data_IF_538128034208
#
_entry.id   IF_538128034208
#
_cell.length_a   1.000
_cell.length_b   1.000
_cell.length_c   1.000
_cell.angle_alpha   90.00
_cell.angle_beta   90.00
_cell.angle_gamma   90.00
#
_symmetry.space_group_name_H-M   'P 1'
#
loop_
_entity.id
_entity.type
_entity.pdbx_description
1 polymer ?
#
# COMPACT_ATOMS: atom_id res chain seq x y z
N UNK A 1 19.31 3.02 -8.97
CA UNK A 1 18.78 1.75 -7.79
C UNK A 1 19.12 2.18 -6.81
N UNK A 2 18.10 2.74 -5.77
CA UNK A 2 18.82 3.28 -4.69
C UNK A 2 18.47 1.70 -3.40
N UNK A 3 20.16 1.39 -3.22
CA UNK A 3 20.10 0.47 -2.35
C UNK A 3 18.98 -0.15 -1.12
N UNK A 4 18.59 -1.19 -1.16
CA UNK A 4 17.98 -1.40 -0.14
C UNK A 4 17.66 -1.05 1.81
N UNK A 5 18.47 0.19 1.57
CA UNK A 5 18.20 0.27 3.15
C UNK A 5 17.29 0.93 3.38
N UNK A 6 17.37 0.12 4.72
CA UNK A 6 15.70 0.69 6.08
C UNK A 6 15.48 1.86 5.08
N UNK A 7 13.72 2.13 5.55
CA UNK A 7 13.21 3.81 5.53
C UNK A 7 13.21 4.16 7.31
N UNK A 8 14.10 5.25 7.28
CA UNK A 8 13.83 5.74 9.09
C UNK A 8 12.95 6.15 9.48
N UNK A 9 13.04 5.81 10.83
CA UNK A 9 12.18 5.45 11.63
C UNK A 9 11.29 6.90 11.59
N UNK A 10 11.64 8.29 11.32
CA UNK A 10 11.02 9.55 11.22
C UNK A 10 10.13 9.38 10.20
N UNK A 11 10.57 9.05 8.54
CA UNK A 11 9.47 8.81 7.81
C UNK A 11 8.19 8.02 7.61
N UNK A 12 8.83 6.56 8.42
CA UNK A 12 7.94 5.75 8.52
C UNK A 12 6.90 6.62 10.02
N UNK A 13 6.88 6.76 10.95
CA UNK A 13 6.52 7.74 11.72
C UNK A 13 5.62 8.72 11.51
N UNK A 14 6.27 9.65 10.59
CA UNK A 14 5.28 10.78 10.01
C UNK A 14 4.42 9.92 8.90
N UNK A 15 4.46 9.47 8.09
CA UNK A 15 4.15 8.99 6.93
C UNK A 15 2.74 7.80 7.65
N UNK A 16 2.85 7.35 8.76
CA UNK A 16 1.91 6.24 9.24
C UNK A 16 0.28 7.31 9.94
N UNK A 17 1.02 8.76 10.91
CA UNK A 17 0.19 9.24 11.36
C UNK A 17 -0.52 10.86 10.23
N UNK A 18 -0.23 10.37 8.81
CA UNK A 18 -0.83 11.51 7.58
C UNK A 18 -2.00 10.14 6.58
N UNK A 19 -3.33 10.89 6.69
CA UNK A 19 -3.58 9.96 6.00
C UNK A 19 -3.79 10.01 4.34
N UNK A 20 -3.97 8.72 3.72
CA UNK A 20 -3.50 8.92 2.40
C UNK A 20 -4.07 9.65 1.29
N UNK A 21 -5.23 10.18 1.38
CA UNK A 21 -5.66 11.56 0.69
C UNK A 21 -4.64 12.52 0.66
N UNK A 22 -4.04 13.00 2.26
CA UNK A 22 -3.04 14.04 2.02
C UNK A 22 -1.86 13.69 1.77
N UNK A 23 -1.31 12.05 1.41
CA UNK A 23 -0.69 11.65 0.61
C UNK A 23 -0.24 11.81 -0.48
N UNK A 24 -1.72 11.15 -1.26
CA UNK A 24 -1.73 11.16 -2.69
C UNK A 24 -2.32 12.63 -3.51
N UNK A 25 -2.54 14.08 -2.60
CA UNK A 25 -2.53 15.52 -3.05
C UNK A 25 -1.21 15.64 -3.35
N UNK A 26 -0.12 15.23 -1.83
CA UNK A 26 0.84 15.52 -1.99
C UNK A 26 1.85 15.45 -3.09
N UNK A 27 1.65 14.18 -3.36
CA UNK A 27 2.36 12.73 -4.48
C UNK A 27 2.12 14.19 -6.03
N UNK A 28 0.58 14.09 -6.09
CA UNK A 28 0.34 14.80 -7.65
C UNK A 28 0.99 16.52 -7.46
N UNK A 29 1.02 17.12 -6.28
CA UNK A 29 1.70 18.65 -6.53
C UNK A 29 3.46 17.91 -6.92
N UNK A 30 4.08 17.35 -6.64
CA UNK A 30 5.09 16.52 -7.21
C UNK A 30 5.44 15.94 -8.28
N UNK A 31 4.21 15.87 -9.25
CA UNK A 31 4.25 15.41 -10.32
C UNK A 31 3.72 13.76 -10.48
N UNK A 32 3.93 13.41 -9.46
CA UNK A 32 3.37 11.82 -9.45
C UNK A 32 1.63 11.69 -9.17
N UNK A 33 1.17 11.68 -10.44
CA UNK A 33 -0.27 11.91 -10.42
C UNK A 33 -0.97 10.84 -10.15
N UNK A 34 -0.28 9.38 -10.46
CA UNK A 34 -0.85 7.93 -10.26
C UNK A 34 0.14 7.13 -9.37
N UNK A 35 -0.36 8.03 -8.31
CA UNK A 35 0.00 6.91 -6.64
C UNK A 35 -0.86 6.12 -6.00
N UNK A 36 -1.56 5.91 -6.47
CA UNK A 36 -3.10 5.48 -5.56
C UNK A 36 -3.92 4.04 -6.24
N UNK A 37 -3.49 2.70 -5.51
CA UNK A 37 -4.28 1.71 -6.28
C UNK A 37 -6.07 1.21 -6.34
N UNK A 38 -5.99 1.81 -6.72
CA UNK A 38 -7.97 2.59 -7.12
C UNK A 38 -8.68 1.32 -7.19
N UNK A 39 -9.62 0.87 -6.35
CA UNK A 39 -10.23 -0.50 -6.37
C UNK A 39 -9.84 -1.86 -5.24
N UNK A 40 -8.35 -1.59 -4.63
CA UNK A 40 -8.62 -2.08 -3.33
C UNK A 40 -9.31 -1.82 -2.37
N UNK A 41 -9.40 -2.42 -1.10
CA UNK A 41 -10.06 -2.19 0.23
C UNK A 41 -9.49 -2.73 1.04
N UNK A 42 -9.08 -2.44 2.28
CA UNK A 42 -8.98 -2.80 3.67
C UNK A 42 -10.03 -4.28 3.52
N UNK A 43 -9.59 -5.69 3.92
CA UNK A 43 -10.35 -6.79 4.32
C UNK A 43 -10.97 -6.28 5.59
N UNK A 44 -10.09 -5.60 6.57
CA UNK A 44 -10.80 -5.19 7.71
C UNK A 44 -10.07 -4.12 8.08
N UNK A 45 -11.18 -3.02 7.82
CA UNK A 45 -10.85 -1.16 7.91
C UNK A 45 -10.60 -1.08 9.27
N UNK A 46 -10.90 -1.76 10.69
CA UNK A 46 -10.45 -1.25 11.71
C UNK A 46 -8.96 -1.75 11.84
N UNK A 47 -8.17 -2.16 11.09
CA UNK A 47 -6.91 -2.61 10.80
C UNK A 47 -6.23 -2.30 9.57
N UNK A 48 -6.43 -1.21 9.03
CA UNK A 48 -5.92 -1.24 7.34
C UNK A 48 -4.52 -0.28 7.49
N UNK A 49 -4.45 0.47 8.93
CA UNK A 49 -2.93 1.36 9.13
C UNK A 49 -1.73 0.83 9.07
N UNK A 50 -1.00 0.82 7.90
CA UNK A 50 0.66 0.57 7.40
C UNK A 50 1.34 1.26 7.07
N UNK A 51 2.89 1.01 6.93
CA UNK A 51 3.71 1.78 6.31
C UNK A 51 5.01 1.09 6.12
N UNK A 52 5.19 0.42 4.72
CA UNK A 52 5.76 -0.40 4.53
C UNK A 52 7.10 -0.53 3.40
N UNK A 53 8.10 -1.21 2.96
CA UNK A 53 8.41 -1.34 1.62
C UNK A 53 8.05 -2.20 0.88
N UNK A 54 7.66 -1.88 -0.56
CA UNK A 54 7.67 -3.09 -1.35
C UNK A 54 8.13 -4.37 -1.76
N UNK A 55 8.07 -5.42 -1.20
CA UNK A 55 8.40 -6.26 -2.00
C UNK A 55 7.41 -7.24 -2.98
N UNK A 56 7.74 -7.38 -4.30
CA UNK A 56 6.80 -7.14 -5.52
C UNK A 56 6.73 -8.49 -6.12
N UNK A 57 5.55 -9.12 -6.41
CA UNK A 57 5.55 -10.92 -7.21
C UNK A 57 4.59 -10.36 -7.97
N UNK A 58 4.50 -10.76 -9.31
CA UNK A 58 3.96 -11.09 -10.67
C UNK A 58 3.61 -12.02 -10.88
N UNK A 59 2.64 -12.59 -10.85
CA UNK A 59 1.68 -13.76 -11.37
C UNK A 59 0.85 -13.45 -13.03
N UNK A 60 1.36 -14.57 -14.06
CA UNK A 60 1.17 -14.46 -15.67
C UNK A 60 0.18 -15.29 -15.26
N UNK A 61 -1.00 -15.36 -16.54
CA UNK A 61 -1.79 -16.59 -16.75
C UNK A 61 -1.26 -17.80 -16.97
N UNK A 62 -1.74 -18.63 -16.23
CA UNK A 62 -0.86 -19.95 -16.29
C UNK A 62 -0.82 -20.72 -18.14
N UNK A 63 0.50 -21.63 -17.61
CA UNK A 63 0.59 -22.21 -18.98
C UNK A 63 0.63 -23.45 -18.58
N UNK A 64 0.38 -24.16 -18.91
CA UNK A 64 0.44 -25.94 -18.38
C UNK A 64 1.32 -26.27 -18.05
N UNK A 65 2.39 -26.18 -19.24
CA UNK A 65 3.45 -26.61 -18.94
C UNK A 65 5.10 -26.27 -18.11
N UNK A 66 4.54 -24.68 -17.69
CA UNK A 66 5.17 -24.04 -17.18
C UNK A 66 4.97 -24.51 -15.27
N UNK A 67 3.10 -24.54 -15.35
CA UNK A 67 3.19 -25.22 -13.91
C UNK A 67 2.97 -26.62 -13.66
N UNK A 68 3.52 -27.80 -14.67
CA UNK A 68 3.85 -28.93 -14.62
C UNK A 68 5.62 -28.93 -14.38
N UNK A 69 5.93 -28.15 -14.56
CA UNK A 69 7.78 -28.20 -14.39
C UNK A 69 7.42 -27.40 -12.82
N UNK A 70 6.89 -26.36 -12.38
CA UNK A 70 6.80 -26.32 -10.92
C UNK A 70 6.65 -27.28 -9.82
N UNK A 71 5.39 -28.17 -10.30
CA UNK A 71 4.74 -29.29 -9.72
C UNK A 71 6.01 -30.58 -9.86
N UNK A 72 6.39 -30.73 -11.02
CA UNK A 72 7.85 -31.88 -10.87
C UNK A 72 8.99 -31.40 -10.22
N UNK A 73 8.97 -29.90 -9.39
CA UNK A 73 10.24 -29.77 -8.91
C UNK A 73 11.02 -29.25 -9.91
N UNK A 74 10.60 -29.29 -11.45
CA UNK A 74 12.02 -28.73 -12.39
C UNK A 74 12.00 -27.47 -12.70
N UNK A 75 11.04 -26.83 -11.98
CA UNK A 75 11.43 -25.58 -12.15
C UNK A 75 10.61 -24.62 -10.66
N UNK A 76 11.51 -23.33 -10.20
CA UNK A 76 11.32 -23.17 -8.59
C UNK A 76 9.64 -22.42 -8.14
N UNK A 77 9.42 -23.17 -7.56
CA UNK A 77 7.66 -22.51 -6.73
C UNK A 77 8.69 -20.99 -6.66
N UNK A 78 8.42 -20.03 -7.40
CA UNK A 78 8.56 -18.17 -6.63
C UNK A 78 7.55 -18.00 -5.97
N UNK A 79 5.65 -18.96 -5.70
CA UNK A 79 5.32 -18.12 -4.79
C UNK A 79 5.57 -18.46 -3.24
N UNK A 80 6.43 -19.82 -3.43
CA UNK A 80 6.57 -20.29 -1.95
C UNK A 80 8.56 -19.62 -1.57
N UNK A 81 9.03 -19.42 -2.62
CA UNK A 81 9.91 -18.74 -2.15
C UNK A 81 9.83 -17.04 -1.72
N UNK A 82 8.64 -16.43 -2.65
CA UNK A 82 8.49 -14.78 -2.11
C UNK A 82 8.24 -15.06 -0.27
N UNK A 83 7.67 -15.96 0.05
CA UNK A 83 7.08 -16.32 1.05
C UNK A 83 8.24 -16.52 1.89
N UNK A 84 9.43 -17.04 1.36
CA UNK A 84 10.73 -17.18 2.74
C UNK A 84 11.54 -15.77 2.63
N UNK A 85 11.64 -15.23 1.08
CA UNK A 85 12.12 -13.98 1.19
C UNK A 85 12.05 -13.15 2.01
N UNK A 86 10.68 -12.73 1.89
CA UNK A 86 10.04 -11.38 2.19
C UNK A 86 10.05 -11.18 3.76
N UNK A 87 10.65 -10.29 4.26
CA UNK A 87 11.03 -9.66 5.82
C UNK A 87 10.00 -9.01 6.42
N UNK A 88 10.49 -8.87 7.60
CA UNK A 88 9.95 -8.11 8.49
C UNK A 88 10.07 -6.48 7.93
N UNK A 89 9.26 -5.37 8.35
CA UNK A 89 8.74 -4.23 7.69
C UNK A 89 8.71 -4.53 6.17
N UNK A 90 8.02 -5.37 5.34
CA UNK A 90 7.99 -5.23 4.06
C UNK A 90 6.52 -6.04 3.75
N UNK A 91 5.97 -5.04 3.06
CA UNK A 91 4.41 -5.15 2.40
C UNK A 91 4.46 -6.38 1.29
N UNK A 92 3.79 -7.23 1.23
CA UNK A 92 3.59 -7.99 -0.23
C UNK A 92 3.31 -7.64 -0.99
N UNK A 93 3.33 -7.19 -2.34
CA UNK A 93 2.05 -6.37 -3.25
C UNK A 93 2.51 -7.55 -4.63
N UNK A 94 1.31 -8.01 -5.25
CA UNK A 94 1.21 -8.70 -6.15
C UNK A 94 0.56 -8.50 -6.99
N UNK A 95 1.22 -8.31 -8.30
CA UNK A 95 0.38 -8.60 -9.73
C UNK A 95 -0.60 -9.53 -10.16
N UNK A 96 -2.18 -9.79 -10.24
CA UNK A 96 -2.32 -10.68 -10.36
C UNK A 96 -3.37 -10.53 -11.55
N UNK A 97 -2.88 -9.31 -12.50
CA UNK A 97 -3.52 -8.43 -13.40
C UNK A 97 -5.09 -8.34 -13.18
N UNK A 98 -5.79 -8.07 -11.91
CA UNK A 98 -6.96 -7.41 -11.23
C UNK A 98 -7.89 -9.07 -11.55
N UNK A 99 -7.44 -10.25 -11.16
CA UNK A 99 -8.22 -11.25 -11.39
C UNK A 99 -8.68 -11.65 -9.95
N UNK A 100 -9.90 -11.04 -9.64
CA UNK A 100 -10.83 -10.96 -8.35
C UNK A 100 -11.41 -12.55 -7.49
N UNK A 101 -10.98 -13.82 -8.98
CA UNK A 101 -11.96 -14.52 -8.74
C UNK A 101 -10.85 -15.87 -8.19
N UNK A 102 -9.28 -15.64 -7.97
CA UNK A 102 -8.30 -16.51 -7.06
C UNK A 102 -7.77 -15.97 -5.91
N UNK A 103 -7.02 -16.40 -5.38
CA UNK A 103 -6.41 -15.66 -4.25
C UNK A 103 -4.94 -16.99 -4.15
N UNK A 104 -3.96 -16.03 -3.66
CA UNK A 104 -2.50 -16.54 -3.44
C UNK A 104 -2.60 -16.50 -2.02
N UNK A 105 -3.23 -16.01 -1.17
CA UNK A 105 -3.33 -15.75 0.43
C UNK A 105 -4.71 -16.24 0.67
N UNK A 106 -4.52 -17.15 2.22
CA UNK A 106 -5.40 -17.35 2.76
C UNK A 106 -4.53 -17.54 4.27
N UNK A 107 -5.80 -18.29 5.30
CA UNK A 107 -5.40 -18.37 6.66
C UNK A 107 -3.94 -18.74 7.08
N UNK A 108 -3.67 -19.23 6.27
CA UNK A 108 -1.93 -20.39 6.85
C UNK A 108 -1.31 -19.23 6.00
N UNK A 109 -1.46 -19.00 5.30
CA UNK A 109 -0.43 -18.09 4.48
C UNK A 109 0.03 -16.92 5.70
N UNK A 110 -1.29 -16.30 5.88
CA UNK A 110 -1.77 -14.84 6.29
C UNK A 110 -1.03 -14.79 7.70
N UNK A 111 -1.09 -16.16 8.52
CA UNK A 111 -0.63 -16.48 9.43
C UNK A 111 0.93 -16.42 9.47
N UNK A 112 1.66 -17.11 8.78
CA UNK A 112 2.91 -17.32 8.50
C UNK A 112 3.78 -15.70 8.22
N UNK A 113 2.94 -14.97 7.47
CA UNK A 113 3.88 -14.08 6.95
C UNK A 113 3.69 -13.06 8.28
N UNK A 114 2.61 -12.64 8.95
CA UNK A 114 2.06 -12.27 10.44
C UNK A 114 3.63 -12.92 11.08
N UNK A 115 4.04 -13.85 11.49
CA UNK A 115 4.62 -14.15 12.46
C UNK A 115 5.95 -14.16 11.58
N UNK A 116 6.52 -13.59 10.81
CA UNK A 116 7.43 -13.37 10.20
C UNK A 116 7.96 -11.44 10.32
N UNK A 117 7.03 -10.71 10.79
CA UNK A 117 6.98 -9.66 11.02
C UNK A 117 6.55 -8.91 9.67
N UNK A 118 6.05 -9.65 8.37
CA UNK A 118 5.51 -8.94 7.50
C UNK A 118 4.52 -7.92 8.17
N UNK A 119 4.34 -6.82 7.27
CA UNK A 119 3.59 -5.53 7.66
C UNK A 119 1.90 -5.31 7.22
N UNK A 120 1.90 -5.84 5.89
CA UNK A 120 0.81 -6.17 4.69
C UNK A 120 0.90 -7.04 3.75
N UNK A 121 -0.26 -7.59 3.28
CA UNK A 121 -0.46 -7.73 1.97
C UNK A 121 -1.16 -6.72 1.51
N UNK A 122 -0.94 -6.83 0.19
CA UNK A 122 -1.88 -5.75 -1.33
C UNK A 122 -1.65 -6.40 -2.78
N UNK A 123 -2.90 -6.70 -2.93
CA UNK A 123 -2.66 -7.88 -3.78
C UNK A 123 -4.16 -7.46 -5.23
N UNK A 124 -4.06 -7.19 -6.21
CA UNK A 124 -5.32 -6.99 -7.06
C UNK A 124 -5.91 -8.26 -7.33
N UNK A 125 -5.26 -9.30 -6.45
CA UNK A 125 -6.65 -10.38 -6.83
C UNK A 125 -7.69 -10.54 -5.31
N UNK A 126 -8.50 -11.68 -5.45
CA UNK A 126 -9.38 -11.91 -4.23
C UNK A 126 -8.46 -12.20 -2.98
N UNK A 127 -9.05 -12.76 -1.97
CA UNK A 127 -8.65 -13.47 -0.63
C UNK A 127 -9.02 -14.65 -0.21
N UNK A 128 -8.60 -15.87 0.18
CA UNK A 128 -9.19 -16.75 0.54
C UNK A 128 -9.35 -16.72 2.10
N UNK A 129 -10.31 -17.58 3.02
CA UNK A 129 -10.86 -17.72 4.17
C UNK A 129 -10.54 -16.24 4.84
N UNK A 130 -11.67 -15.74 4.18
CA UNK A 130 -11.26 -14.01 4.80
C UNK A 130 -11.82 -13.39 6.24
N UNK A 131 -12.39 -14.20 6.95
CA UNK A 131 -12.94 -14.38 8.38
C UNK A 131 -11.36 -14.06 9.19
N UNK A 132 -11.32 -15.91 8.74
CA UNK A 132 -9.64 -16.23 9.77
C UNK A 132 -8.34 -15.22 9.46
N UNK A 133 -8.45 -14.92 7.94
CA UNK A 133 -7.42 -14.29 7.72
C UNK A 133 -7.45 -12.62 7.89
N UNK A 134 -8.54 -12.26 8.42
CA UNK A 134 -9.01 -10.38 8.90
C UNK A 134 -8.59 -10.84 11.14
N UNK A 135 -9.00 -12.48 11.16
CA UNK A 135 -8.62 -12.57 12.67
C UNK A 135 -7.21 -12.71 12.96
N UNK A 136 -6.06 -12.67 12.13
CA UNK A 136 -4.77 -13.03 12.21
C UNK A 136 -4.25 -11.24 12.24
N UNK A 137 -4.78 -10.25 12.33
CA UNK A 137 -4.63 -8.91 12.59
C UNK A 137 -3.65 -8.19 11.59
N UNK A 138 -3.07 -9.06 10.72
CA UNK A 138 -2.41 -8.69 9.37
C UNK A 138 -2.84 -7.36 8.61
N UNK A 139 -2.80 -6.36 8.18
CA UNK A 139 -3.73 -5.91 7.13
C UNK A 139 -3.35 -6.14 6.17
N UNK A 140 -4.78 -6.11 5.36
CA UNK A 140 -4.72 -6.74 3.92
C UNK A 140 -5.88 -6.10 3.15
N UNK A 141 -5.13 -5.86 2.08
CA UNK A 141 -5.79 -5.54 0.51
C UNK A 141 -6.29 -5.73 -0.85
N UNK A 142 -7.40 -5.87 -0.94
CA UNK A 142 -7.89 -6.41 -1.95
C UNK A 142 -9.18 -6.84 -2.86
N UNK A 143 -9.33 -7.48 -3.89
CA UNK A 143 -10.79 -7.05 -4.99
C UNK A 143 -11.75 -7.97 -4.00
N UNK A 144 -11.67 -8.33 -2.62
CA UNK A 144 -13.13 -9.01 -1.96
C UNK A 144 -12.44 -10.90 -2.17
N UNK A 145 -13.51 -11.81 -1.84
CA UNK A 145 -13.57 -12.95 -1.10
C UNK A 145 -13.30 -13.77 -2.49
N UNK A 146 -12.34 -14.58 -2.27
CA UNK A 146 -12.24 -15.51 -3.38
C UNK A 146 -11.61 -17.01 -3.12
N UNK A 147 -12.30 -18.08 -3.30
CA UNK A 147 -11.89 -19.36 -2.72
C UNK A 147 -10.87 -20.44 -3.72
N UNK A 148 -11.05 -19.62 -5.06
CA UNK A 148 -10.20 -20.58 -6.16
C UNK A 148 -8.15 -20.34 -5.72
N UNK A 149 -7.99 -21.53 -5.76
CA UNK A 149 -6.35 -21.20 -5.98
C UNK A 149 -5.99 -20.35 -6.79
N UNK A 150 -4.61 -19.79 -6.28
CA UNK A 150 -4.16 -18.77 -7.84
C UNK A 150 -3.58 -19.70 -8.68
N UNK A 151 -3.25 -21.05 -8.61
CA UNK A 151 -2.49 -21.92 -9.61
C UNK A 151 -3.36 -22.49 -10.45
N UNK A 152 -4.78 -21.69 -9.96
CA UNK A 152 -5.82 -22.73 -10.89
C UNK A 152 -5.80 -21.69 -12.38
N UNK A 153 -5.33 -20.43 -11.72
CA UNK A 153 -5.18 -19.61 -13.62
C UNK A 153 -4.30 -18.44 -13.51
N UNK A 154 -3.09 -18.20 -12.34
CA UNK A 154 -2.00 -17.51 -12.78
C UNK A 154 -1.14 -18.23 -11.72
N UNK A 155 0.10 -18.05 -12.30
CA UNK A 155 1.71 -18.38 -12.01
C UNK A 155 2.10 -17.57 -11.53
N UNK A 156 3.07 -17.54 -10.64
CA UNK A 156 3.75 -16.75 -10.04
C UNK A 156 5.40 -17.00 -10.75
N UNK A 157 5.55 -15.55 -11.42
CA UNK A 157 6.97 -15.56 -12.94
C UNK A 157 8.04 -15.10 -12.49
N UNK A 158 7.35 -13.61 -11.23
CA UNK A 158 8.69 -12.61 -11.46
C UNK A 158 8.82 -12.25 -9.72
N UNK A 159 9.85 -12.40 -9.30
CA UNK A 159 9.88 -11.27 -8.01
C UNK A 159 10.81 -10.41 -8.05
N UNK A 160 10.35 -9.26 -7.14
CA UNK A 160 11.11 -8.31 -6.99
C UNK A 160 11.69 -7.11 -8.67
N UNK A 161 10.51 -7.29 -9.08
CA UNK A 161 10.81 -6.55 -10.19
C UNK A 161 9.55 -5.86 -10.24
N UNK A 162 9.82 -4.25 -11.29
CA UNK A 162 8.65 -3.26 -11.10
C UNK A 162 6.93 -4.63 -11.90
N UNK A 163 6.37 -4.27 -11.22
CA UNK A 163 4.79 -4.51 -11.34
C UNK A 163 3.36 -3.49 -11.56
N UNK A 164 2.84 -4.07 -12.26
CA UNK A 164 1.57 -3.09 -12.57
C UNK A 164 -0.09 -3.70 -11.30
N UNK A 165 -0.09 -3.02 -10.28
CA UNK A 165 -0.72 -2.92 -9.71
C UNK A 165 -1.62 -1.85 -9.43
N UNK A 166 -3.23 -2.56 -9.97
CA UNK A 166 -4.22 -1.85 -10.27
C UNK A 166 -4.15 -0.41 -11.20
N UNK A 167 -3.54 -0.31 -12.45
CA UNK A 167 -2.97 0.26 -13.23
C UNK A 167 -1.73 1.40 -12.62
N UNK A 168 -0.84 1.04 -11.25
CA UNK A 168 -0.43 1.69 -11.16
C UNK A 168 0.93 0.83 -11.01
N UNK A 169 1.99 1.37 -11.98
CA UNK A 169 3.83 0.87 -11.51
C UNK A 169 4.28 1.23 -10.16
N UNK A 170 4.46 -0.47 -9.14
CA UNK A 170 4.88 -0.28 -7.71
C UNK A 170 6.16 -1.15 -7.53
N UNK A 171 7.58 -0.01 -7.76
CA UNK A 171 8.92 -1.21 -7.91
C UNK A 171 9.20 -1.85 -6.93
N UNK A 172 10.63 -2.32 -6.74
CA UNK A 172 10.66 -3.01 -5.31
C UNK A 172 11.30 -1.79 -4.38
N UNK A 173 10.94 -1.87 -3.46
CA UNK A 173 11.52 -1.01 -2.34
C UNK A 173 10.62 0.15 -2.36
N UNK A 174 9.65 0.56 -3.03
CA UNK A 174 8.58 1.58 -3.05
C UNK A 174 7.84 1.89 -1.91
N UNK A 175 7.53 3.10 -1.10
CA UNK A 175 6.59 2.90 0.34
C UNK A 175 5.29 3.03 -0.21
N UNK A 176 4.71 2.27 0.36
CA UNK A 176 3.58 1.95 0.79
C UNK A 176 2.78 2.29 1.89
N UNK A 177 1.80 2.98 1.90
CA UNK A 177 1.44 4.00 2.95
C UNK A 177 -0.14 3.40 2.86
N UNK A 178 -0.97 2.59 3.78
CA UNK A 178 -2.48 2.31 3.66
C UNK A 178 -3.15 2.71 4.80
N UNK A 179 -4.62 2.96 4.79
CA UNK A 179 -5.38 3.24 5.44
C UNK A 179 -7.10 2.73 5.18
N UNK A 180 -7.84 3.43 5.70
CA UNK A 180 -9.23 2.85 5.69
C UNK A 180 -9.90 3.43 3.76
N UNK A 181 -9.29 4.56 3.34
CA UNK A 181 -9.21 4.89 2.14
C UNK A 181 -8.65 4.32 1.08
N UNK A 182 -7.34 3.24 1.30
CA UNK A 182 -6.90 2.44 0.22
C UNK A 182 -5.25 2.58 0.61
N UNK A 183 -4.76 2.42 -0.29
CA UNK A 183 -3.39 2.33 -0.55
C UNK A 183 -2.65 3.45 -1.66
N UNK A 184 -1.71 4.33 -0.70
CA UNK A 184 -0.71 4.99 -1.34
C UNK A 184 1.02 4.65 -1.85
N UNK A 185 0.97 4.80 -2.92
CA UNK A 185 2.71 4.15 -3.89
C UNK A 185 3.50 5.15 -3.40
N UNK A 186 4.49 5.26 -2.93
CA UNK A 186 5.42 6.31 -2.91
C UNK A 186 6.95 6.02 -3.44
N UNK A 187 7.32 6.71 -4.51
CA UNK A 187 8.31 6.11 -4.87
C UNK A 187 9.44 6.81 -3.89
N UNK A 188 10.26 5.44 -3.38
CA UNK A 188 11.78 5.30 -2.47
C UNK A 188 12.48 6.12 -1.94
N UNK A 189 12.98 6.91 -3.46
CA UNK A 189 13.70 8.29 -3.28
C UNK A 189 12.50 9.44 -2.69
N UNK A 190 11.48 9.52 -2.58
CA UNK A 190 10.77 10.81 -2.52
C UNK A 190 9.92 11.16 -0.98
N UNK A 191 10.20 9.81 -0.36
CA UNK A 191 9.77 8.77 0.88
C UNK A 191 9.50 10.06 2.06
N UNK A 192 11.07 10.61 2.08
CA UNK A 192 10.74 11.76 3.22
C UNK A 192 10.59 13.22 2.83
N UNK A 193 10.45 13.63 1.41
CA UNK A 193 10.53 14.75 1.12
C UNK A 193 8.48 14.55 0.87
N UNK A 194 7.93 13.84 0.82
CA UNK A 194 6.61 13.77 0.64
C UNK A 194 5.68 13.33 2.34
N UNK A 195 6.73 12.81 3.47
CA UNK A 195 6.45 12.66 4.52
C UNK A 195 6.47 14.38 5.11
N UNK A 196 7.14 14.97 4.69
CA UNK A 196 7.26 16.48 5.02
C UNK A 196 6.76 17.69 4.82
N UNK A 197 6.64 17.49 2.99
CA UNK A 197 5.68 18.01 2.87
C UNK A 197 4.13 17.89 2.83
N UNK A 198 3.97 16.46 3.09
CA UNK A 198 2.32 15.87 3.15
C UNK A 198 1.82 16.46 5.20
N UNK A 199 3.12 16.79 5.71
CA UNK A 199 2.94 16.47 7.11
C UNK A 199 2.43 18.55 7.45
N UNK A 200 3.37 19.24 6.75
CA UNK A 200 3.16 20.56 6.47
C UNK A 200 1.78 21.27 5.67
N UNK A 201 1.01 20.04 5.09
CA UNK A 201 -0.03 19.93 4.16
C UNK A 201 -1.56 19.71 5.02
N UNK A 202 -1.34 18.68 6.02
CA UNK A 202 -2.06 18.27 7.09
C UNK A 202 -2.04 19.07 8.31
N UNK A 203 -1.14 20.00 8.30
CA UNK A 203 -1.05 20.76 9.63
C UNK A 203 -1.85 22.19 9.12
N UNK A 204 -1.68 22.48 8.12
CA UNK A 204 -2.78 23.39 7.42
C UNK A 204 -4.45 22.97 7.61
N UNK A 205 -4.70 22.06 6.77
CA UNK A 205 -5.71 21.26 6.97
C UNK A 205 -6.87 21.45 8.20
N UNK A 206 -5.49 20.86 9.15
CA UNK A 206 -6.20 21.07 10.27
C UNK A 206 -6.76 22.20 11.23
N UNK A 207 -5.66 23.60 10.35
CA UNK A 207 -5.96 24.69 10.67
C UNK A 207 -7.38 25.05 10.47
N UNK A 208 -7.28 24.80 8.77
CA UNK A 208 -8.89 25.14 8.30
C UNK A 208 -10.12 24.69 8.93
N UNK A 209 -10.06 23.19 8.84
CA UNK A 209 -11.24 22.80 9.70
C UNK A 209 -11.67 22.92 11.12
N UNK A 210 -10.31 23.57 12.19
CA UNK A 210 -10.89 24.02 12.93
C UNK A 210 -11.18 25.42 12.87
N UNK A 211 -10.98 26.45 12.10
CA UNK A 211 -12.14 27.39 11.60
C UNK A 211 -13.78 27.58 10.82
N UNK A 212 -13.48 26.39 10.48
CA UNK A 212 -14.78 25.98 9.68
C UNK A 212 -15.65 25.55 10.72
N UNK A 213 -14.75 24.88 12.03
CA UNK A 213 -15.69 24.14 12.94
C UNK A 213 -16.07 25.22 14.14
N UNK A 214 -15.70 26.31 14.19
CA UNK A 214 -15.78 27.87 14.82
C UNK A 214 -16.57 28.66 13.91
N UNK A 215 -17.31 28.04 13.09
CA UNK A 215 -18.27 28.75 12.12
C UNK A 215 -18.01 29.86 11.08
N UNK A 216 -16.68 29.48 10.56
CA UNK A 216 -15.97 30.34 9.34
C UNK A 216 -16.78 30.13 8.21
N UNK A 217 -16.69 31.17 7.35
CA UNK A 217 -17.10 30.64 6.07
C UNK A 217 -16.57 29.89 5.22
N UNK A 218 -16.90 28.73 4.69
CA UNK A 218 -16.37 28.32 3.01
C UNK A 218 -15.37 29.10 1.87
N UNK A 219 -15.88 30.03 2.17
CA UNK A 219 -15.11 30.84 1.03
C UNK A 219 -14.38 31.59 1.92
N UNK A 220 -13.21 31.57 1.13
CA UNK A 220 -11.81 32.25 1.88
C UNK A 220 -11.13 31.58 2.66
N UNK A 221 -11.94 30.17 3.68
CA UNK A 221 -11.19 29.58 4.47
C UNK A 221 -10.81 28.23 3.36
N UNK A 222 -11.47 27.45 2.82
CA UNK A 222 -11.25 26.83 1.67
C UNK A 222 -11.80 26.98 0.29
N UNK A 223 -10.52 27.38 -0.39
CA UNK A 223 -9.27 27.37 -0.45
C UNK A 223 -9.45 28.60 0.32
N UNK A 224 -8.14 28.36 1.06
CA UNK A 224 -7.14 29.63 1.76
C UNK A 224 -6.75 30.78 0.86
N UNK A 225 -7.43 31.74 1.51
CA UNK A 225 -7.33 32.91 0.79
C UNK A 225 -5.99 33.86 1.49
N UNK A 226 -5.60 34.79 1.27
CA UNK A 226 -4.07 35.58 1.71
C UNK A 226 -4.48 35.57 2.81
N UNK A 227 -5.52 36.27 3.82
CA UNK A 227 -5.93 36.32 4.94
C UNK A 227 -5.65 35.34 5.98
N UNK A 228 -6.28 34.19 5.61
CA UNK A 228 -6.06 33.04 6.00
C UNK A 228 -4.77 31.96 6.52
N UNK A 229 -4.21 32.59 5.03
CA UNK A 229 -3.06 31.78 5.18
C UNK A 229 -1.67 32.80 6.32
N UNK A 230 -2.18 33.74 6.35
CA UNK A 230 -1.52 35.00 7.16
C UNK A 230 -2.07 34.51 8.79
N UNK A 231 -2.93 34.22 9.03
CA UNK A 231 -3.97 33.72 9.92
C UNK A 231 -2.99 32.38 10.73
N UNK A 232 -3.19 31.48 9.49
CA UNK A 232 -2.19 29.84 9.93
C UNK A 232 -0.45 30.30 10.43
N UNK A 233 0.00 31.06 9.37
CA UNK A 233 1.14 31.01 9.60
C UNK A 233 1.63 32.06 11.34
N UNK A 234 0.68 33.52 11.39
CA UNK A 234 1.13 33.21 12.76
C UNK A 234 0.92 32.75 14.03
N UNK A 235 -0.40 31.56 13.92
CA UNK A 235 -0.71 30.59 14.57
C UNK A 235 0.83 29.12 14.86
N UNK A 236 1.49 28.88 14.08
CA UNK A 236 2.90 28.54 14.44
C UNK A 236 3.81 29.23 14.84
N UNK A 237 3.95 30.54 15.41
CA UNK A 237 4.88 31.27 15.73
C UNK A 237 5.02 31.79 17.25
N UNK A 238 3.99 30.71 17.56
CA UNK A 238 3.60 31.19 19.45
C UNK A 238 3.07 29.50 19.70
#
# INVERSE_FOLDING_TARGET
MTDGAPLDATTIARLRALPVPTITATLAAKGIANGFLAGLRPLDPGNARFVATAYTMRALPVREDMLRAVSDGTAPNLHRKAMREVSAGQVIVTECGGDAGISFFGELISTYLKGKGVTAIVTDAGIADVADVAATGLPVFCLGSAPIPGPARRLVADLMRPIDCMGVTVCPNDVLVGDDNGVAVIPRAMAADIAQAAEDKEALERFLLARLKGGAPLDGTYPPDAETLAAYHASRKG
#
